data_IF_629002459421
#
_entry.id   IF_629002459421
#
_cell.length_a   1.000
_cell.length_b   1.000
_cell.length_c   1.000
_cell.angle_alpha   90.00
_cell.angle_beta   90.00
_cell.angle_gamma   90.00
#
_symmetry.space_group_name_H-M   'P 1'
#
loop_
_entity.id
_entity.type
_entity.pdbx_description
1 polymer ?
#
# COMPACT_ATOMS: atom_id res chain seq x y z
N UNK A 1 -19.48 -13.98 23.15
CA UNK A 1 -19.25 -14.93 22.40
C UNK A 1 -20.88 -15.53 21.68
N UNK A 2 -21.25 -15.84 20.44
CA UNK A 2 -21.94 -16.48 20.30
C UNK A 2 -22.10 -18.29 20.07
N UNK A 3 -21.04 -18.57 20.71
CA UNK A 3 -20.58 -20.11 19.91
C UNK A 3 -20.91 -20.79 21.23
N UNK A 4 -21.58 -21.95 21.36
CA UNK A 4 -21.76 -22.81 22.42
C UNK A 4 -20.64 -23.20 23.26
N UNK A 5 -19.43 -23.03 22.60
CA UNK A 5 -18.01 -23.43 23.22
C UNK A 5 -17.54 -22.43 24.13
N UNK A 6 -18.09 -20.78 23.44
CA UNK A 6 -17.40 -19.60 23.54
C UNK A 6 -16.10 -19.32 23.53
N UNK A 7 -15.64 -20.16 22.38
CA UNK A 7 -14.47 -19.69 21.28
C UNK A 7 -14.87 -18.71 20.04
N UNK A 8 -13.98 -17.69 19.97
CA UNK A 8 -14.15 -17.33 18.79
C UNK A 8 -13.87 -17.79 17.18
N UNK A 9 -14.74 -17.70 16.24
CA UNK A 9 -15.06 -18.82 15.27
C UNK A 9 -14.85 -17.65 13.99
N UNK A 10 -13.75 -17.32 13.26
CA UNK A 10 -13.42 -16.12 12.00
C UNK A 10 -13.46 -17.03 11.10
N UNK A 11 -14.72 -16.37 9.98
CA UNK A 11 -14.65 -16.93 9.09
C UNK A 11 -14.01 -16.35 7.53
N UNK A 12 -13.54 -17.00 6.85
CA UNK A 12 -12.44 -16.15 5.79
C UNK A 12 -13.17 -16.87 4.79
N UNK A 13 -13.34 -16.07 3.50
CA UNK A 13 -13.86 -16.37 1.98
C UNK A 13 -13.68 -15.26 1.19
N UNK A 14 -12.11 -15.32 0.53
CA UNK A 14 -12.01 -14.51 -0.62
C UNK A 14 -12.43 -14.68 -1.76
N UNK A 15 -12.73 -13.26 -2.30
CA UNK A 15 -13.82 -13.58 -3.75
C UNK A 15 -12.34 -13.36 -4.82
N UNK A 16 -11.99 -13.79 -5.31
CA UNK A 16 -11.06 -13.84 -6.24
C UNK A 16 -10.90 -14.26 -7.76
N UNK A 17 -10.27 -13.68 -8.13
CA UNK A 17 -10.28 -14.88 -10.43
C UNK A 17 -9.63 -15.99 -9.70
N UNK A 18 -9.79 -16.89 -10.57
CA UNK A 18 -9.25 -18.23 -10.22
C UNK A 18 -7.71 -18.01 -10.84
N UNK A 19 -7.19 -16.61 -11.70
CA UNK A 19 -6.01 -16.81 -12.02
C UNK A 19 -5.15 -15.72 -10.34
N UNK A 20 -5.88 -15.59 -10.03
CA UNK A 20 -4.82 -14.57 -8.91
C UNK A 20 -4.22 -14.76 -7.75
N UNK A 21 -3.72 -16.51 -7.96
CA UNK A 21 -2.80 -17.26 -7.97
C UNK A 21 -2.13 -17.26 -6.36
N UNK A 22 -3.19 -17.46 -5.51
CA UNK A 22 -3.31 -17.79 -4.34
C UNK A 22 -2.71 -19.26 -3.97
N UNK A 23 -2.07 -19.14 -2.39
CA UNK A 23 -1.98 -20.37 -1.84
C UNK A 23 -2.03 -20.68 -0.96
N UNK A 24 -2.47 -21.44 0.39
CA UNK A 24 -2.27 -21.57 1.49
C UNK A 24 -0.88 -22.20 1.75
N UNK A 25 -0.15 -21.39 3.19
CA UNK A 25 0.78 -22.21 3.63
C UNK A 25 0.67 -22.34 5.63
N UNK A 26 1.65 -23.39 5.74
CA UNK A 26 1.88 -23.17 7.24
C UNK A 26 3.37 -22.60 7.25
N UNK A 27 3.44 -21.40 7.52
CA UNK A 27 4.88 -21.29 7.76
C UNK A 27 5.44 -21.60 9.24
N UNK A 28 6.39 -21.53 9.28
CA UNK A 28 6.94 -21.77 11.32
C UNK A 28 8.45 -21.72 11.16
N UNK A 29 8.75 -20.39 11.45
CA UNK A 29 9.92 -20.39 12.19
C UNK A 29 10.84 -19.97 13.31
N UNK A 30 11.75 -20.94 13.54
CA UNK A 30 12.28 -21.52 15.15
C UNK A 30 11.07 -20.92 15.77
N UNK A 31 11.08 -20.64 17.12
CA UNK A 31 10.41 -20.45 17.94
C UNK A 31 9.28 -19.17 18.13
N UNK A 32 10.03 -18.53 16.80
CA UNK A 32 9.28 -17.21 16.85
C UNK A 32 8.36 -16.69 15.98
N UNK A 33 8.17 -17.87 15.19
CA UNK A 33 7.07 -17.06 14.15
C UNK A 33 5.90 -19.07 13.98
N UNK A 34 4.55 -19.00 13.96
CA UNK A 34 3.77 -20.23 13.54
C UNK A 34 2.89 -19.28 12.89
N UNK A 35 2.35 -19.93 11.97
CA UNK A 35 0.91 -18.63 11.05
C UNK A 35 0.76 -19.66 9.95
N UNK A 36 -0.21 -19.72 9.96
CA UNK A 36 -0.97 -20.20 8.47
C UNK A 36 -1.97 -19.59 8.01
N UNK A 37 -2.11 -19.17 6.64
CA UNK A 37 -2.95 -18.48 6.00
C UNK A 37 -2.84 -18.53 5.01
N UNK A 38 -3.30 -17.74 4.06
CA UNK A 38 -3.46 -17.20 2.29
C UNK A 38 -1.85 -16.18 1.87
N UNK A 39 -1.26 -17.05 1.09
CA UNK A 39 -0.13 -16.23 0.60
C UNK A 39 -0.56 -15.99 -1.20
N UNK A 40 -0.20 -14.86 -1.91
CA UNK A 40 -0.25 -14.33 -3.06
C UNK A 40 1.05 -14.75 -3.93
N UNK A 41 1.10 -15.46 -4.94
CA UNK A 41 1.88 -16.06 -5.94
C UNK A 41 2.56 -14.49 -6.76
N UNK A 42 4.21 -14.38 -6.31
CA UNK A 42 4.88 -13.40 -6.75
C UNK A 42 4.88 -12.06 -6.20
N UNK A 43 4.42 -12.16 -4.43
CA UNK A 43 4.68 -11.35 -3.24
C UNK A 43 5.46 -11.64 -2.16
N UNK A 44 6.34 -11.33 -2.13
CA UNK A 44 7.43 -12.13 -0.96
C UNK A 44 5.84 -11.86 0.84
N UNK A 45 5.18 -11.48 0.68
CA UNK A 45 4.72 -10.69 1.88
C UNK A 45 2.90 -10.53 1.04
N UNK A 46 2.73 -10.94 0.16
CA UNK A 46 1.02 -10.70 -0.17
C UNK A 46 -0.26 -11.56 0.86
N UNK A 47 0.39 -11.51 1.84
CA UNK A 47 -1.13 -12.57 2.97
C UNK A 47 -1.70 -11.52 2.83
N UNK A 48 -2.91 -12.51 2.55
CA UNK A 48 -4.56 -11.80 2.71
C UNK A 48 -5.00 -12.42 4.34
N UNK A 49 -4.23 -12.88 4.74
CA UNK A 49 -5.29 -13.19 6.20
C UNK A 49 -4.86 -14.68 6.58
N UNK A 50 -5.17 -14.63 8.17
CA UNK A 50 -4.95 -16.44 8.34
C UNK A 50 -4.85 -16.00 9.86
N UNK A 51 -4.22 -16.82 10.90
CA UNK A 51 -4.04 -17.01 11.92
C UNK A 51 -2.51 -17.75 12.31
N UNK A 52 -2.22 -17.03 13.96
CA UNK A 52 -1.55 -17.92 14.74
C UNK A 52 -1.94 -18.42 15.93
N UNK A 53 -1.67 -19.06 16.98
CA UNK A 53 -1.63 -19.67 18.27
C UNK A 53 -2.90 -18.80 18.78
N UNK A 54 -2.83 -17.35 18.59
CA UNK A 54 -3.71 -16.39 19.92
C UNK A 54 -4.64 -15.67 19.19
N UNK A 55 -4.60 -14.80 17.22
CA UNK A 55 -5.37 -14.51 17.06
C UNK A 55 -5.40 -14.71 15.52
N UNK A 56 -6.43 -14.30 14.29
CA UNK A 56 -6.44 -14.44 13.03
C UNK A 56 -7.16 -13.20 12.80
N UNK A 57 -7.03 -13.23 11.48
CA UNK A 57 -8.02 -12.03 10.72
C UNK A 57 -8.08 -12.38 9.60
N UNK A 58 -9.22 -11.58 8.71
CA UNK A 58 -9.76 -11.99 7.69
C UNK A 58 -9.65 -10.50 6.69
N UNK A 59 -9.28 -9.69 5.32
CA UNK A 59 -9.17 -8.67 4.46
C UNK A 59 -10.56 -8.75 4.01
N UNK A 60 -11.32 -8.09 3.49
CA UNK A 60 -12.02 -7.35 2.23
C UNK A 60 -11.56 -6.01 1.61
N UNK A 61 -11.17 -6.31 0.32
CA UNK A 61 -11.15 -4.89 -0.48
C UNK A 61 -12.12 -3.50 0.53
N UNK A 62 -10.78 -2.80 0.29
CA UNK A 62 -11.73 -1.57 0.43
C UNK A 62 -11.55 -0.46 -1.11
N UNK A 63 -11.73 0.39 -1.59
CA UNK A 63 -11.14 1.07 -2.73
C UNK A 63 -11.85 2.77 -2.47
N UNK A 64 -11.11 3.46 -1.61
CA UNK A 64 -10.94 4.55 -1.24
C UNK A 64 -10.31 5.08 -2.29
N UNK A 65 -11.08 6.66 -3.04
CA UNK A 65 -10.35 6.99 -4.11
C UNK A 65 -8.85 7.58 -3.25
N UNK A 66 -7.64 7.51 -2.76
CA UNK A 66 -6.69 8.31 -2.09
C UNK A 66 -6.19 8.87 -3.00
N UNK A 67 -5.69 8.65 -4.64
CA UNK A 67 -5.00 9.80 -5.19
C UNK A 67 -6.17 10.53 -5.67
N UNK A 68 -6.02 11.67 -6.15
CA UNK A 68 -6.33 12.94 -6.38
C UNK A 68 -5.14 13.74 -7.26
N UNK A 69 -6.55 14.65 -8.43
CA UNK A 69 -5.43 15.61 -9.32
C UNK A 69 -6.01 16.93 -8.58
N UNK A 70 -5.20 17.64 -8.62
CA UNK A 70 -5.56 19.05 -8.19
C UNK A 70 -5.50 19.96 -9.09
N UNK A 71 -6.18 20.76 -10.03
CA UNK A 71 -5.64 22.20 -10.77
C UNK A 71 -5.34 22.94 -10.01
N UNK A 72 -3.68 23.50 -9.95
CA UNK A 72 -2.89 24.64 -8.87
C UNK A 72 -2.45 25.83 -10.35
N UNK A 73 -2.91 26.75 -10.03
CA UNK A 73 -2.34 27.51 -10.52
C UNK A 73 -1.31 27.80 -11.11
N UNK A 74 -0.93 27.85 -12.54
CA UNK A 74 0.93 28.69 -12.27
C UNK A 74 0.59 30.03 -12.22
N UNK A 75 1.89 30.48 -11.42
CA UNK A 75 1.99 31.81 -11.68
C UNK A 75 2.51 32.65 -12.66
N UNK A 76 1.97 33.55 -13.02
CA UNK A 76 2.25 33.87 -14.20
C UNK A 76 3.41 34.92 -14.33
N UNK A 77 4.20 35.17 -13.59
CA UNK A 77 5.18 36.28 -13.55
C UNK A 77 6.79 35.48 -13.30
N UNK A 78 6.78 34.44 -12.75
CA UNK A 78 7.56 33.64 -11.95
C UNK A 78 7.43 31.77 -13.00
N UNK A 79 7.99 31.56 -13.79
CA UNK A 79 8.46 30.47 -14.43
C UNK A 79 8.77 29.73 -13.59
N UNK A 80 8.15 28.29 -13.53
CA UNK A 80 8.50 27.06 -12.99
C UNK A 80 8.16 27.30 -11.58
N UNK A 81 6.87 27.98 -11.00
CA UNK A 81 6.01 28.29 -9.83
C UNK A 81 4.65 27.78 -10.19
N UNK A 82 3.94 27.82 -8.75
CA UNK A 82 2.67 27.28 -8.43
C UNK A 82 2.19 28.75 -7.58
N UNK A 83 1.23 29.08 -8.30
CA UNK A 83 0.58 29.77 -7.28
C UNK A 83 -0.80 29.97 -6.40
N UNK A 84 -0.18 29.77 -5.05
CA UNK A 84 -1.23 28.97 -4.32
C UNK A 84 -1.18 30.17 -2.91
N UNK A 85 -2.66 30.46 -2.52
CA UNK A 85 -3.03 31.71 -1.63
C UNK A 85 -2.09 33.12 -1.47
N UNK A 86 -1.97 33.38 -2.99
CA UNK A 86 -0.93 34.32 -3.17
C UNK A 86 0.71 34.17 -3.00
N UNK A 87 1.04 33.55 -2.93
CA UNK A 87 2.19 32.89 -2.64
C UNK A 87 3.01 31.83 -4.11
N UNK A 88 3.94 32.07 -4.46
CA UNK A 88 4.43 31.19 -5.78
C UNK A 88 5.22 30.33 -4.67
N UNK A 89 5.13 28.94 -4.88
CA UNK A 89 5.35 27.87 -4.69
C UNK A 89 6.18 26.90 -5.68
N UNK A 90 7.72 27.14 -5.45
CA UNK A 90 8.74 26.59 -6.68
C UNK A 90 8.40 25.25 -7.16
N UNK A 91 7.93 24.67 -8.22
CA UNK A 91 8.07 23.38 -9.03
C UNK A 91 9.57 23.26 -8.74
N UNK A 92 9.87 21.69 -8.73
CA UNK A 92 11.40 20.89 -9.08
C UNK A 92 11.34 19.30 -10.26
N UNK A 93 12.74 19.83 -11.09
CA UNK A 93 12.72 18.87 -11.84
C UNK A 93 13.13 18.20 -11.72
N UNK A 94 13.14 16.67 -11.85
CA UNK A 94 13.57 15.54 -11.95
C UNK A 94 13.75 14.51 -12.85
N UNK A 95 14.79 14.28 -13.33
CA UNK A 95 14.72 13.21 -14.92
C UNK A 95 14.90 11.98 -14.21
N UNK A 96 14.05 11.23 -14.74
CA UNK A 96 14.14 9.53 -14.80
C UNK A 96 14.99 8.90 -16.09
N UNK A 97 16.01 8.51 -15.82
CA UNK A 97 16.88 7.76 -16.96
C UNK A 97 16.01 5.97 -16.80
N UNK A 98 15.37 5.41 -17.77
CA UNK A 98 15.19 3.78 -17.98
C UNK A 98 15.92 3.64 -18.67
N UNK A 99 16.80 2.33 -18.34
CA UNK A 99 17.82 0.98 -19.00
C UNK A 99 16.68 0.37 -19.68
N UNK A 100 16.91 -0.65 -20.60
CA UNK A 100 16.14 -1.66 -20.53
C UNK A 100 16.72 -2.67 -22.09
N UNK A 101 16.71 -4.12 -21.61
CA UNK A 101 17.40 -5.12 -22.83
C UNK A 101 16.63 -5.24 -23.66
N UNK A 102 16.79 -5.25 -25.09
CA UNK A 102 15.65 -5.91 -25.66
C UNK A 102 16.22 -7.80 -25.72
N UNK A 103 15.00 -7.96 -26.24
CA UNK A 103 15.09 -9.51 -26.27
C UNK A 103 16.27 -9.99 -27.48
N UNK A 104 16.95 -9.50 -27.96
CA UNK A 104 18.07 -9.90 -29.05
C UNK A 104 19.03 -9.72 -28.20
N UNK A 105 19.15 -8.85 -27.15
CA UNK A 105 20.34 -8.45 -26.28
C UNK A 105 21.11 -7.12 -26.71
N UNK A 106 20.30 -6.60 -27.68
CA UNK A 106 20.52 -5.26 -27.54
C UNK A 106 19.95 -3.97 -25.97
N UNK A 107 20.53 -3.21 -25.94
CA UNK A 107 20.33 -2.20 -24.76
C UNK A 107 19.35 -0.81 -25.13
N UNK A 108 18.41 -0.33 -24.72
CA UNK A 108 18.15 0.88 -25.04
C UNK A 108 18.02 1.94 -23.91
N UNK A 109 18.05 3.32 -24.12
CA UNK A 109 17.99 3.99 -22.85
C UNK A 109 17.31 5.00 -23.13
N UNK A 110 15.97 5.63 -22.22
CA UNK A 110 14.95 7.20 -22.25
C UNK A 110 15.02 7.88 -21.25
N UNK A 111 15.18 8.96 -21.03
CA UNK A 111 15.26 10.06 -20.17
C UNK A 111 13.99 10.85 -20.26
N UNK A 112 12.86 10.76 -18.88
CA UNK A 112 11.97 11.90 -19.67
C UNK A 112 11.98 12.71 -17.88
N UNK A 113 11.85 14.16 -18.35
CA UNK A 113 11.87 14.97 -16.92
C UNK A 113 10.52 14.84 -16.16
N UNK A 114 10.79 14.92 -14.78
CA UNK A 114 9.07 14.62 -14.50
C UNK A 114 9.21 16.33 -13.45
N UNK A 115 8.05 17.31 -13.39
CA UNK A 115 8.21 18.13 -12.61
C UNK A 115 7.39 17.53 -11.34
N UNK A 116 7.51 18.26 -10.05
CA UNK A 116 7.41 17.68 -9.30
C UNK A 116 7.20 19.04 -8.04
N UNK A 117 5.86 18.65 -7.42
CA UNK A 117 5.23 20.18 -6.38
C UNK A 117 5.13 19.37 -5.17
N UNK A 118 5.43 20.12 -4.10
CA UNK A 118 5.37 19.62 -2.80
C UNK A 118 4.77 18.69 -2.01
N UNK A 119 3.43 18.41 -3.52
CA UNK A 119 1.76 17.46 -2.83
C UNK A 119 1.84 16.47 -3.76
N UNK A 120 3.20 16.55 -4.74
CA UNK A 120 3.17 15.12 -5.73
C UNK A 120 3.82 15.94 -7.19
N UNK A 121 3.85 14.89 -8.23
CA UNK A 121 3.98 14.93 -9.43
C UNK A 121 3.25 16.17 -10.09
N UNK A 122 3.50 16.68 -10.97
CA UNK A 122 2.28 17.11 -12.22
C UNK A 122 2.85 16.12 -13.17
N UNK A 123 1.40 15.54 -13.63
CA UNK A 123 0.84 14.85 -14.65
C UNK A 123 0.48 15.59 -16.06
N UNK A 124 0.21 17.03 -15.52
CA UNK A 124 -0.40 17.35 -16.97
C UNK A 124 -0.33 19.10 -16.95
N UNK A 125 0.29 19.88 -17.62
CA UNK A 125 -0.14 21.51 -17.81
C UNK A 125 -0.32 22.06 -18.96
N UNK A 126 -1.13 23.03 -18.48
CA UNK A 126 -1.33 23.88 -19.58
C UNK A 126 -0.86 25.30 -19.67
N UNK A 127 -1.51 26.27 -20.29
CA UNK A 127 -0.66 27.91 -20.23
C UNK A 127 -1.54 28.56 -18.34
N UNK A 128 -2.41 27.55 -17.97
CA UNK A 128 -2.48 28.87 -16.80
C UNK A 128 -2.55 27.66 -15.88
N UNK A 129 -2.81 26.31 -15.75
CA UNK A 129 -2.77 25.54 -14.51
C UNK A 129 -1.35 24.30 -15.06
N UNK A 130 -1.42 23.91 -13.96
CA UNK A 130 -0.54 22.42 -13.52
C UNK A 130 -1.58 21.41 -12.71
N UNK A 131 -1.32 20.45 -12.95
CA UNK A 131 -2.22 19.06 -12.58
C UNK A 131 -1.73 18.46 -11.65
N UNK A 132 -1.47 18.01 -10.67
CA UNK A 132 -0.82 17.49 -9.22
C UNK A 132 -1.65 16.74 -8.96
N UNK A 133 -1.13 15.32 -9.12
CA UNK A 133 -1.53 14.03 -8.81
C UNK A 133 -0.79 14.17 -6.85
N UNK A 134 -1.72 14.07 -6.29
CA UNK A 134 -1.61 13.39 -4.54
C UNK A 134 -1.73 12.04 -4.26
N UNK A 135 -1.19 11.57 -3.71
CA UNK A 135 -1.71 10.32 -3.14
C UNK A 135 -1.03 10.25 -1.44
N UNK A 136 -1.96 9.95 -0.83
CA UNK A 136 -1.38 10.10 1.14
C UNK A 136 -0.61 8.97 1.33
N UNK A 137 -0.44 7.92 0.23
CA UNK A 137 0.41 6.62 0.58
C UNK A 137 2.01 6.94 0.54
N UNK A 138 2.14 7.67 -0.41
CA UNK A 138 3.24 8.10 -0.66
C UNK A 138 4.21 8.06 0.14
N UNK A 139 5.58 7.27 -0.44
CA UNK A 139 6.27 7.37 0.83
C UNK A 139 6.60 5.92 2.04
N UNK A 140 4.79 5.39 1.56
CA UNK A 140 4.87 4.35 3.02
C UNK A 140 5.40 2.72 2.36
N UNK A 141 6.26 2.74 2.63
CA UNK A 141 7.10 1.19 2.17
C UNK A 141 7.10 0.25 2.84
N UNK A 142 6.83 0.87 3.83
CA UNK A 142 6.29 -0.71 5.25
C UNK A 142 5.30 -1.54 4.77
N UNK A 143 4.90 -1.65 3.89
CA UNK A 143 3.68 -2.61 4.17
C UNK A 143 4.54 -4.20 4.51
N UNK A 144 5.20 -4.51 3.90
CA UNK A 144 5.06 -6.23 4.10
C UNK A 144 6.44 -6.13 5.54
N UNK A 145 6.80 -5.47 6.22
CA UNK A 145 7.24 -5.04 7.91
C UNK A 145 5.81 -5.22 8.41
N UNK A 146 4.63 -4.44 8.43
CA UNK A 146 3.32 -4.59 9.01
C UNK A 146 3.09 -6.05 8.55
N UNK A 147 2.45 -6.84 7.57
CA UNK A 147 2.19 -8.07 7.14
C UNK A 147 3.39 -9.01 8.30
N UNK A 148 4.42 -8.89 7.90
CA UNK A 148 4.94 -9.88 9.26
C UNK A 148 5.30 -9.74 10.17
N UNK A 149 4.70 -8.38 10.93
CA UNK A 149 4.34 -7.89 12.59
C UNK A 149 2.82 -8.46 12.69
N UNK A 150 1.95 -8.38 11.82
CA UNK A 150 0.85 -8.99 11.77
C UNK A 150 0.46 -10.67 12.28
N UNK A 151 1.37 -10.82 11.64
CA UNK A 151 1.59 -12.52 11.47
C UNK A 151 2.64 -13.01 12.89
N UNK A 152 2.68 -12.14 13.96
CA UNK A 152 3.85 -13.02 15.13
C UNK A 152 2.76 -11.48 16.33
N UNK A 153 1.86 -10.89 16.25
CA UNK A 153 1.55 -10.34 16.78
C UNK A 153 0.55 -10.98 17.74
N UNK A 154 0.31 -11.86 19.20
CA UNK A 154 -0.15 -11.87 20.22
C UNK A 154 -1.48 -11.71 20.84
N UNK A 155 -2.06 -10.32 20.86
CA UNK A 155 -2.60 -9.77 21.53
C UNK A 155 -3.40 -8.54 20.68
N UNK A 156 -4.80 -8.30 21.06
CA UNK A 156 -5.39 -6.97 20.75
C UNK A 156 -4.21 -5.87 20.05
N UNK A 157 -4.04 -5.62 21.17
CA UNK A 157 -3.03 -4.62 21.58
C UNK A 157 -2.14 -4.35 20.58
N UNK A 158 -1.16 -5.35 20.49
CA UNK A 158 0.08 -5.40 19.85
C UNK A 158 -0.77 -5.44 18.07
N UNK A 159 -1.53 -6.40 17.77
CA UNK A 159 -2.15 -5.86 17.27
C UNK A 159 -3.07 -4.82 16.51
N UNK A 160 -3.44 -3.57 17.47
CA UNK A 160 -3.65 -2.45 17.00
C UNK A 160 -2.31 -1.60 16.86
N UNK A 161 -1.20 -1.76 17.73
CA UNK A 161 -0.21 -0.88 17.25
C UNK A 161 0.40 -1.28 15.88
N UNK A 162 0.26 -2.64 15.35
CA UNK A 162 1.02 -3.19 13.86
C UNK A 162 -0.35 -1.97 13.08
N UNK A 163 -1.42 -2.18 13.36
CA UNK A 163 -1.81 -1.30 13.00
C UNK A 163 -2.04 0.12 12.35
N UNK A 164 -1.51 0.72 13.56
CA UNK A 164 -1.33 1.85 13.25
C UNK A 164 0.45 2.29 12.52
N UNK A 165 0.67 1.50 12.13
CA UNK A 165 2.15 2.08 11.18
C UNK A 165 1.13 2.06 9.79
N UNK A 166 -0.21 2.09 9.01
CA UNK A 166 -1.01 2.59 8.36
C UNK A 166 -0.12 2.25 7.04
N UNK A 167 0.87 1.17 6.79
CA UNK A 167 1.27 1.01 5.43
C UNK A 167 0.73 0.26 4.34
N UNK A 168 -0.58 -0.73 5.14
CA UNK A 168 -0.97 -1.56 4.21
C UNK A 168 -2.34 -0.93 4.47
N UNK A 169 -2.65 -0.07 3.14
CA UNK A 169 -3.68 0.50 2.78
C UNK A 169 -4.98 -0.30 2.17
N UNK A 170 -6.29 0.55 1.75
CA UNK A 170 -7.09 -0.12 0.92
C UNK A 170 -7.97 -1.61 1.76
N UNK A 171 -7.92 -1.83 2.68
CA UNK A 171 -8.28 -3.30 3.21
C UNK A 171 -9.67 -2.61 4.41
N UNK A 172 -10.65 -3.74 4.33
CA UNK A 172 -11.14 -3.79 5.64
C UNK A 172 -10.22 -4.62 6.52
N UNK A 173 -10.50 -4.72 8.27
CA UNK A 173 -10.10 -6.28 8.44
C UNK A 173 -10.90 -6.76 9.64
N UNK A 174 -10.96 -7.88 9.72
CA UNK A 174 -11.72 -8.71 10.57
C UNK A 174 -10.85 -9.09 11.48
N UNK A 175 -11.08 -9.18 12.45
CA UNK A 175 -10.39 -9.84 13.66
C UNK A 175 -10.92 -10.32 14.56
N UNK A 176 -10.56 -11.63 14.96
CA UNK A 176 -10.53 -12.32 16.34
C UNK A 176 -9.58 -12.98 17.25
N UNK A 177 -10.26 -13.44 18.49
CA UNK A 177 -9.06 -14.00 19.51
C UNK A 177 -9.59 -14.70 20.60
N UNK A 178 -9.01 -15.14 21.18
CA UNK A 178 -9.93 -16.09 22.38
C UNK A 178 -10.50 -15.64 23.22
N UNK A 179 -10.69 -14.29 23.23
CA UNK A 179 -11.02 -13.45 24.21
C UNK A 179 -12.23 -12.49 23.33
N UNK A 180 -12.99 -13.05 22.10
CA UNK A 180 -13.99 -12.63 21.42
C UNK A 180 -13.56 -11.73 20.69
#
# INVERSE_FOLDING_TARGET
>A
TRTASGDAILLRNPHLSWEAGYYEAHVQIGGDMEFYGDFRIGGAFGIIGGFNRHLGWATTNNSPRYSQVYAVQLHQSRDGHLLLDGNAVALQDSTITVDWTEPDGSTGQTSETVRWSPWGPVVHENNEYAYVLTDPRDGQYRRGEQLVKMMTAESLEEWLDVMRMRAHASSNFTYADAHG
#
